data_IF_749087890922
#
_entry.id   IF_749087890922
#
_cell.length_a   1.000
_cell.length_b   1.000
_cell.length_c   1.000
_cell.angle_alpha   90.00
_cell.angle_beta   90.00
_cell.angle_gamma   90.00
#
_symmetry.space_group_name_H-M   'P 1'
#
loop_
_entity.id
_entity.type
_entity.pdbx_description
1 polymer ?
#
# COMPACT_ATOMS: atom_id res chain seq x y z
N UNK A 1 3.00 1.14 -22.31
CA UNK A 1 2.72 2.43 -22.64
C UNK A 1 4.07 3.25 -23.29
N UNK A 2 3.62 4.46 -23.90
CA UNK A 2 5.08 5.05 -24.59
C UNK A 2 4.99 6.25 -23.61
N UNK A 3 6.05 7.06 -23.89
CA UNK A 3 6.08 8.44 -22.78
C UNK A 3 5.57 9.92 -22.98
N UNK A 4 5.06 9.55 -23.93
CA UNK A 4 3.80 10.56 -24.43
C UNK A 4 2.10 9.92 -23.77
N UNK A 5 1.79 8.78 -23.36
CA UNK A 5 0.75 8.42 -23.37
C UNK A 5 0.09 9.28 -21.91
N UNK A 6 -1.50 9.17 -22.00
CA UNK A 6 -1.70 10.08 -20.96
C UNK A 6 -2.53 8.93 -20.04
N UNK A 7 -1.95 9.33 -18.84
CA UNK A 7 -1.41 8.75 -17.36
C UNK A 7 -2.25 9.22 -16.53
N UNK A 8 -3.23 8.76 -16.02
CA UNK A 8 -3.91 8.88 -14.34
C UNK A 8 -2.82 8.34 -12.96
N UNK A 9 -3.23 9.12 -12.58
CA UNK A 9 -2.27 8.52 -10.92
C UNK A 9 -3.47 9.09 -9.44
N UNK A 10 -4.29 8.28 -9.42
CA UNK A 10 -5.04 8.77 -8.14
C UNK A 10 -4.96 8.19 -7.24
N UNK A 11 -4.75 9.29 -6.03
CA UNK A 11 -4.01 9.33 -4.79
C UNK A 11 -2.82 9.36 -4.78
N UNK A 12 -2.32 10.65 -5.74
CA UNK A 12 -1.18 11.13 -6.15
C UNK A 12 -0.38 11.57 -4.95
N UNK A 13 -0.70 11.89 -3.97
CA UNK A 13 -0.46 12.31 -2.93
C UNK A 13 -0.12 11.53 -1.42
N UNK A 14 -0.37 10.84 -1.50
CA UNK A 14 -0.71 8.76 -0.64
C UNK A 14 1.20 8.64 -0.80
N UNK A 15 1.57 8.01 -0.06
CA UNK A 15 2.91 7.31 -0.26
C UNK A 15 3.32 6.25 -1.30
N UNK A 16 1.73 5.79 -2.10
CA UNK A 16 2.26 4.88 -2.73
C UNK A 16 1.94 5.72 -4.38
N UNK A 17 0.85 6.39 -4.33
CA UNK A 17 0.70 7.22 -5.23
C UNK A 17 1.48 8.65 -5.72
N UNK A 18 2.61 9.03 -5.04
CA UNK A 18 3.44 9.68 -5.09
C UNK A 18 4.89 9.21 -5.75
N UNK A 19 5.00 7.61 -5.17
CA UNK A 19 5.93 6.90 -5.56
C UNK A 19 5.58 6.91 -6.84
N UNK A 20 4.99 6.12 -7.84
CA UNK A 20 4.22 5.74 -8.88
C UNK A 20 4.74 7.01 -9.85
N UNK A 21 4.39 8.14 -9.10
CA UNK A 21 4.54 9.61 -10.04
C UNK A 21 6.07 9.84 -10.40
N UNK A 22 6.74 9.44 -9.04
CA UNK A 22 8.57 9.89 -9.01
C UNK A 22 8.83 8.65 -10.06
N UNK A 23 8.23 7.32 -10.30
CA UNK A 23 9.07 6.20 -11.39
C UNK A 23 8.32 6.75 -12.60
N UNK A 24 7.24 7.03 -12.43
CA UNK A 24 6.94 7.31 -14.06
C UNK A 24 7.71 8.37 -14.90
N UNK A 25 8.08 9.65 -13.86
CA UNK A 25 9.16 10.61 -14.14
C UNK A 25 10.52 10.03 -14.50
N UNK A 26 10.76 9.76 -13.43
CA UNK A 26 12.39 9.25 -13.77
C UNK A 26 12.27 7.71 -15.12
N UNK A 27 11.43 7.23 -15.80
CA UNK A 27 11.19 6.43 -16.85
C UNK A 27 10.93 7.15 -18.04
N UNK A 28 10.92 8.48 -18.08
CA UNK A 28 10.80 9.65 -19.07
C UNK A 28 9.29 9.96 -19.60
N UNK A 29 8.11 9.48 -18.66
CA UNK A 29 6.60 9.69 -18.79
C UNK A 29 6.13 11.08 -18.16
N UNK A 30 5.81 11.83 -19.61
CA UNK A 30 5.28 13.51 -19.85
C UNK A 30 4.20 13.49 -19.38
N UNK A 31 3.22 13.00 -19.68
CA UNK A 31 2.15 13.36 -19.93
C UNK A 31 1.31 12.38 -18.33
N UNK A 32 1.62 13.04 -17.27
CA UNK A 32 1.09 12.37 -15.91
C UNK A 32 -0.13 13.47 -15.43
N UNK A 33 -1.05 12.87 -15.51
CA UNK A 33 -2.81 13.71 -14.96
C UNK A 33 -2.51 13.21 -12.93
N UNK A 34 -2.92 13.99 -12.32
CA UNK A 34 -3.38 14.11 -10.96
C UNK A 34 -4.20 14.66 -10.51
N UNK A 35 -4.95 14.54 -9.37
CA UNK A 35 -5.90 15.72 -8.92
C UNK A 35 -6.02 15.44 -7.31
N UNK A 36 -5.99 16.26 -6.70
CA UNK A 36 -6.19 16.61 -5.30
C UNK A 36 -7.50 16.06 -4.71
N UNK A 37 -7.77 15.86 -3.99
CA UNK A 37 -9.13 15.40 -2.89
C UNK A 37 -10.05 16.69 -3.41
N UNK A 38 -9.73 17.80 -3.31
CA UNK A 38 -10.20 19.39 -3.27
C UNK A 38 -10.63 19.26 -4.64
N UNK A 39 -9.74 18.78 -5.67
CA UNK A 39 -10.02 19.13 -7.34
C UNK A 39 -10.96 18.16 -7.83
N UNK A 40 -11.21 16.77 -7.28
CA UNK A 40 -11.99 15.65 -7.96
C UNK A 40 -11.97 14.93 -6.46
N UNK A 41 -13.13 14.81 -5.70
CA UNK A 41 -13.68 13.76 -4.98
C UNK A 41 -14.22 12.70 -5.44
N UNK A 42 -13.22 11.43 -5.49
CA UNK A 42 -13.40 9.86 -6.02
C UNK A 42 -14.66 9.54 -5.36
N UNK A 43 -15.14 9.86 -4.54
CA UNK A 43 -16.50 9.09 -3.55
C UNK A 43 -17.85 10.01 -4.62
N UNK A 44 -17.80 11.41 -5.01
CA UNK A 44 -18.89 11.53 -5.77
C UNK A 44 -18.63 10.94 -7.63
N UNK A 45 -19.76 10.23 -7.83
CA UNK A 45 -19.51 9.11 -9.04
C UNK A 45 -19.98 10.45 -10.35
N UNK A 46 -20.42 11.61 -10.64
CA UNK A 46 -21.12 12.62 -10.90
C UNK A 46 -19.88 12.80 -11.55
N UNK A 47 -19.06 13.63 -10.44
CA UNK A 47 -17.57 14.19 -10.55
C UNK A 47 -16.41 12.96 -11.30
N UNK A 48 -16.29 12.64 -10.93
CA UNK A 48 -15.48 10.87 -11.44
C UNK A 48 -15.54 10.79 -13.10
N UNK A 49 -17.12 10.73 -13.76
CA UNK A 49 -17.72 10.55 -14.72
C UNK A 49 -17.42 11.55 -15.79
N UNK A 50 -17.40 13.13 -15.14
CA UNK A 50 -17.18 13.80 -15.59
C UNK A 50 -15.74 14.32 -16.42
N UNK A 51 -15.34 13.66 -14.98
CA UNK A 51 -13.50 13.79 -15.25
C UNK A 51 -13.10 12.86 -16.27
N UNK A 52 -13.35 11.80 -16.27
CA UNK A 52 -13.19 10.45 -17.21
C UNK A 52 -13.47 11.22 -18.07
N UNK A 53 -14.97 11.50 -18.19
CA UNK A 53 -15.26 11.96 -19.90
C UNK A 53 -14.13 12.94 -20.74
N UNK A 54 -13.95 14.10 -19.87
CA UNK A 54 -13.12 15.35 -21.02
C UNK A 54 -11.45 14.56 -20.60
N UNK A 55 -11.07 14.13 -19.54
CA UNK A 55 -9.59 13.98 -19.46
C UNK A 55 -9.27 12.41 -20.72
N UNK A 56 -10.27 11.48 -20.67
CA UNK A 56 -9.92 10.35 -21.38
C UNK A 56 -8.84 9.66 -21.24
N UNK A 57 -8.09 9.56 -19.93
CA UNK A 57 -7.04 8.96 -19.47
C UNK A 57 -6.40 7.26 -20.33
N UNK A 58 -5.49 7.46 -20.66
CA UNK A 58 -5.22 5.77 -21.16
C UNK A 58 -4.97 5.03 -20.37
N UNK A 59 -4.22 5.24 -19.33
CA UNK A 59 -3.56 4.15 -18.42
C UNK A 59 -4.25 5.02 -17.11
N UNK A 60 -4.00 3.74 -16.36
CA UNK A 60 -4.77 4.34 -14.51
C UNK A 60 -4.46 3.51 -13.53
N UNK A 61 -3.34 4.15 -12.57
CA UNK A 61 -3.11 3.62 -11.36
C UNK A 61 -3.85 3.81 -10.57
N UNK A 62 -4.44 3.40 -10.07
CA UNK A 62 -6.20 3.73 -8.72
C UNK A 62 -4.95 2.88 -7.35
N UNK A 63 -4.25 4.31 -6.42
CA UNK A 63 -3.51 4.09 -5.89
C UNK A 63 -4.51 5.01 -4.21
N UNK A 64 -5.48 5.79 -4.89
CA UNK A 64 -6.17 5.77 -3.79
C UNK A 64 -6.84 5.27 -2.63
N UNK A 65 -7.32 5.19 -1.57
CA UNK A 65 -7.75 4.83 -1.11
C UNK A 65 -7.71 5.40 0.61
N UNK A 66 -9.00 5.46 1.29
CA UNK A 66 -8.78 5.60 2.67
C UNK A 66 -8.05 4.43 3.30
N UNK A 67 -7.03 4.42 4.08
CA UNK A 67 -5.95 3.09 4.94
C UNK A 67 -5.87 3.84 6.09
N UNK A 68 -5.61 3.01 7.23
CA UNK A 68 -5.29 2.99 8.69
C UNK A 68 -4.75 2.08 9.26
N UNK A 69 -4.05 2.19 10.50
CA UNK A 69 -3.67 0.97 11.48
C UNK A 69 -5.32 0.46 11.61
N UNK A 70 -4.62 -0.75 12.44
CA UNK A 70 -5.73 -1.70 13.73
C UNK A 70 -6.62 -0.86 14.13
N UNK A 71 -6.28 0.17 14.44
CA UNK A 71 -6.95 1.24 16.07
C UNK A 71 -8.16 2.00 15.22
N UNK A 72 -7.44 2.44 13.96
CA UNK A 72 -8.30 3.62 12.84
C UNK A 72 -9.40 2.54 12.19
N UNK A 73 -8.91 1.36 11.80
CA UNK A 73 -10.34 0.08 11.20
C UNK A 73 -11.24 0.09 11.59
N UNK A 74 -10.98 -0.32 13.37
CA UNK A 74 -11.96 -0.78 14.21
C UNK A 74 -12.98 0.28 14.85
N UNK A 75 -12.31 1.48 14.97
CA UNK A 75 -13.05 2.78 14.61
C UNK A 75 -13.85 3.32 14.71
N UNK A 76 -13.65 2.98 12.95
CA UNK A 76 -14.51 3.78 11.65
C UNK A 76 -15.10 2.57 11.00
N UNK A 77 -15.28 0.92 10.99
CA UNK A 77 -15.48 0.13 10.19
C UNK A 77 -16.34 0.16 8.80
N UNK A 78 -17.65 1.36 8.96
CA UNK A 78 -18.33 1.55 8.45
C UNK A 78 -18.01 2.42 7.08
N UNK A 79 -17.10 3.49 7.31
CA UNK A 79 -16.37 4.05 6.59
C UNK A 79 -15.53 3.80 6.12
N UNK A 80 -14.54 2.88 6.48
CA UNK A 80 -13.63 2.19 5.73
C UNK A 80 -13.93 1.42 4.66
N UNK A 81 -15.14 0.51 4.94
CA UNK A 81 -15.56 0.10 3.92
C UNK A 81 -16.42 0.71 2.93
N UNK A 82 -17.18 1.82 2.97
CA UNK A 82 -17.84 2.56 2.07
C UNK A 82 -16.86 3.38 1.51
N UNK A 83 -16.32 4.42 2.07
CA UNK A 83 -15.42 5.16 1.09
C UNK A 83 -14.34 4.60 0.02
N UNK A 84 -13.55 3.52 0.24
CA UNK A 84 -13.21 2.76 -0.26
C UNK A 84 -13.61 2.13 -1.55
N UNK A 85 -15.30 1.36 -1.33
CA UNK A 85 -16.04 0.94 -2.02
C UNK A 85 -16.11 1.19 -3.05
N UNK A 86 -16.70 2.68 -2.92
CA UNK A 86 -17.21 3.59 -3.65
C UNK A 86 -16.25 4.57 -4.32
N UNK A 87 -15.20 4.77 -4.37
CA UNK A 87 -14.59 5.34 -4.88
C UNK A 87 -13.83 4.39 -5.79
N UNK A 88 -13.59 3.18 -5.34
CA UNK A 88 -12.78 2.03 -6.45
C UNK A 88 -13.91 1.72 -7.33
N UNK A 89 -14.98 1.89 -6.87
CA UNK A 89 -16.43 1.47 -7.94
C UNK A 89 -16.42 2.40 -9.31
N UNK A 90 -16.50 4.01 -8.69
CA UNK A 90 -16.69 5.06 -9.78
C UNK A 90 -15.34 4.99 -10.46
N UNK A 91 -14.22 5.49 -10.10
CA UNK A 91 -12.97 5.19 -10.59
C UNK A 91 -12.56 3.98 -12.12
N UNK A 92 -12.77 2.76 -11.63
CA UNK A 92 -12.74 1.50 -12.12
C UNK A 92 -14.01 1.68 -13.53
N UNK A 93 -15.27 1.83 -13.03
CA UNK A 93 -16.22 1.86 -14.25
C UNK A 93 -16.26 3.31 -14.66
N UNK A 94 -15.65 4.04 -14.81
CA UNK A 94 -15.45 5.41 -15.40
C UNK A 94 -14.55 5.02 -16.40
N UNK A 95 -12.82 4.48 -16.16
CA UNK A 95 -12.27 3.97 -17.04
C UNK A 95 -12.39 3.08 -17.94
N UNK A 96 -13.44 2.15 -17.43
CA UNK A 96 -14.09 1.33 -18.67
C UNK A 96 -14.88 2.04 -19.27
N UNK A 97 -16.08 2.91 -19.28
CA UNK A 97 -16.70 3.73 -19.90
C UNK A 97 -16.30 4.31 -20.78
N UNK A 98 -15.01 4.99 -20.42
CA UNK A 98 -14.38 5.74 -21.47
C UNK A 98 -13.03 5.52 -22.02
N UNK A 99 -13.13 4.02 -22.40
CA UNK A 99 -12.07 3.19 -23.07
C UNK A 99 -10.64 3.22 -22.60
N UNK A 100 -10.34 3.36 -21.61
CA UNK A 100 -8.86 3.28 -21.03
C UNK A 100 -8.65 1.89 -21.30
N UNK A 101 -7.18 1.94 -21.55
CA UNK A 101 -6.86 0.88 -22.55
C UNK A 101 -6.16 -0.53 -21.49
N UNK A 102 -5.55 0.26 -20.28
CA UNK A 102 -5.40 -0.45 -19.01
C UNK A 102 -5.20 0.07 -17.71
N UNK A 103 -5.96 -0.70 -16.71
CA UNK A 103 -6.14 0.12 -15.61
C UNK A 103 -5.10 -0.76 -14.11
N UNK A 104 -4.67 -0.42 -13.32
CA UNK A 104 -4.02 -1.21 -12.30
C UNK A 104 -4.72 -0.96 -10.73
N UNK A 105 -5.05 -2.23 -10.49
CA UNK A 105 -5.62 -1.65 -8.98
C UNK A 105 -5.23 -2.03 -8.09
N UNK A 106 -4.50 -1.14 -7.32
CA UNK A 106 -4.04 -1.31 -6.04
C UNK A 106 -4.69 -1.86 -4.61
N UNK A 107 -4.21 -3.32 -4.55
CA UNK A 107 -5.11 -4.09 -3.39
C UNK A 107 -4.33 -3.47 -2.21
N UNK A 108 -4.58 -4.60 -1.27
CA UNK A 108 -3.64 -4.92 -0.35
C UNK A 108 -3.47 -6.35 0.43
N UNK A 109 -2.75 -6.95 0.97
CA UNK A 109 -2.77 -8.04 1.05
C UNK A 109 -3.16 -8.53 2.91
N UNK A 110 -4.41 -7.86 3.17
CA UNK A 110 -5.47 -7.92 3.70
C UNK A 110 -6.42 -9.05 3.69
N UNK A 111 -6.55 -8.55 1.92
CA UNK A 111 -7.49 -9.50 1.75
C UNK A 111 -7.60 -11.27 1.53
N UNK A 112 -6.24 -11.80 1.75
CA UNK A 112 -6.21 -13.05 2.00
C UNK A 112 -6.80 -13.88 3.56
N UNK A 113 -7.00 -14.55 3.45
CA UNK A 113 -7.76 -15.46 5.13
C UNK A 113 -6.76 -14.93 5.81
N UNK A 114 -7.11 -15.11 7.25
CA UNK A 114 -6.36 -14.82 8.50
C UNK A 114 -5.40 -15.96 8.89
N UNK A 115 -5.95 -17.27 8.39
CA UNK A 115 -5.08 -17.79 8.42
C UNK A 115 -4.68 -19.14 7.21
N UNK A 116 -4.41 -18.17 6.56
CA UNK A 116 -3.87 -18.64 5.17
C UNK A 116 -2.50 -19.04 5.27
N UNK A 117 -2.31 -19.75 4.43
CA UNK A 117 -0.73 -20.70 4.75
C UNK A 117 0.14 -19.80 4.01
N UNK A 118 1.23 -20.42 4.38
CA UNK A 118 2.58 -19.09 4.29
C UNK A 118 3.81 -19.93 3.66
N UNK A 119 4.58 -18.97 2.70
CA UNK A 119 3.94 -17.81 2.20
C UNK A 119 2.31 -18.11 1.81
N UNK A 120 1.81 -16.62 1.49
CA UNK A 120 0.68 -16.75 0.98
C UNK A 120 0.02 -16.42 -0.18
N UNK A 121 -0.18 -18.19 -1.37
CA UNK A 121 0.00 -17.48 -2.85
C UNK A 121 -1.77 -16.41 -2.66
N UNK A 122 -1.76 -16.25 -4.18
CA UNK A 122 -2.63 -15.95 -4.78
C UNK A 122 -4.10 -16.15 -4.94
N UNK A 123 -3.84 -17.65 -5.16
CA UNK A 123 -4.95 -18.74 -4.83
C UNK A 123 -5.97 -18.87 -3.37
N UNK A 124 -5.03 -18.10 -2.31
CA UNK A 124 -6.29 -18.46 -1.47
C UNK A 124 -6.63 -17.28 -0.73
N UNK A 125 -6.99 -16.32 -2.15
CA UNK A 125 -8.10 -15.69 -1.88
C UNK A 125 -9.42 -16.19 -2.16
N UNK A 126 -10.62 -15.42 -1.05
CA UNK A 126 -11.67 -16.27 -0.41
C UNK A 126 -11.62 -17.95 -0.01
N UNK A 127 -10.61 -18.22 0.19
CA UNK A 127 -11.08 -20.01 0.86
C UNK A 127 -11.13 -19.71 1.90
N UNK A 128 -11.52 -18.99 2.99
CA UNK A 128 -11.71 -18.83 4.40
C UNK A 128 -11.94 -17.40 4.79
N UNK A 129 -12.01 -17.49 6.22
CA UNK A 129 -12.58 -16.32 7.09
C UNK A 129 -11.48 -15.15 6.93
N UNK A 130 -11.56 -14.09 6.18
CA UNK A 130 -10.53 -12.32 6.89
C UNK A 130 -10.09 -12.11 8.29
N UNK A 131 -8.96 -11.26 8.76
CA UNK A 131 -9.04 -10.51 9.72
C UNK A 131 -9.65 -10.22 10.19
N UNK A 132 -10.84 -10.37 11.24
CA UNK A 132 -11.91 -9.18 11.85
C UNK A 132 -11.90 -7.61 11.78
N UNK A 133 -10.31 -7.81 12.34
CA UNK A 133 -10.18 -5.97 12.77
C UNK A 133 -10.18 -4.89 11.69
N UNK A 134 -10.10 -5.91 10.26
CA UNK A 134 -9.26 -4.82 9.27
C UNK A 134 -10.77 -5.23 7.91
N UNK A 135 -11.97 -6.54 8.51
CA UNK A 135 -12.93 -6.92 7.57
C UNK A 135 -13.46 -6.09 6.31
N UNK A 136 -13.73 -4.74 6.97
CA UNK A 136 -14.48 -4.04 5.98
C UNK A 136 -13.58 -3.43 5.10
N UNK A 137 -12.37 -2.76 5.31
CA UNK A 137 -11.55 -2.46 4.41
C UNK A 137 -11.40 -3.76 3.63
N UNK A 138 -10.86 -4.70 3.82
CA UNK A 138 -10.57 -6.42 3.05
C UNK A 138 -11.73 -6.61 2.21
N UNK A 139 -13.01 -6.13 2.71
CA UNK A 139 -14.22 -6.53 1.95
C UNK A 139 -14.19 -5.71 0.73
N UNK A 140 -13.86 -4.45 0.47
CA UNK A 140 -14.06 -3.05 -0.11
C UNK A 140 -12.60 -3.09 -1.02
N UNK A 141 -11.34 -3.91 -0.67
CA UNK A 141 -10.46 -4.00 -1.67
C UNK A 141 -10.49 -5.40 -2.66
N UNK A 142 -11.42 -6.31 -2.09
CA UNK A 142 -12.37 -7.99 -2.76
C UNK A 142 -12.86 -7.18 -3.79
N UNK A 143 -13.66 -6.20 -3.56
CA UNK A 143 -14.47 -6.02 -4.54
C UNK A 143 -14.25 -4.97 -6.11
N UNK A 144 -13.56 -4.38 -5.37
CA UNK A 144 -12.41 -3.63 -6.59
C UNK A 144 -12.14 -4.60 -7.19
N UNK A 145 -10.71 -5.54 -6.33
CA UNK A 145 -10.42 -6.56 -7.33
C UNK A 145 -11.21 -7.48 -8.32
N UNK A 146 -12.24 -8.25 -7.65
CA UNK A 146 -13.11 -8.72 -8.38
C UNK A 146 -14.13 -7.96 -9.45
N UNK A 147 -14.33 -6.83 -9.34
CA UNK A 147 -14.46 -6.05 -10.24
C UNK A 147 -13.72 -6.03 -11.81
N UNK A 148 -12.73 -5.28 -11.32
CA UNK A 148 -11.66 -5.72 -12.25
C UNK A 148 -11.51 -6.88 -13.30
N UNK A 149 -11.36 -8.00 -12.52
CA UNK A 149 -11.34 -9.38 -13.16
C UNK A 149 -12.99 -9.56 -13.84
N UNK A 150 -13.73 -9.28 -13.37
CA UNK A 150 -15.24 -9.38 -14.20
C UNK A 150 -15.18 -8.41 -15.23
N UNK A 151 -14.65 -7.72 -15.39
CA UNK A 151 -15.34 -6.18 -16.76
C UNK A 151 -13.99 -7.25 -17.87
N UNK A 152 -12.82 -7.47 -17.40
CA UNK A 152 -11.94 -8.37 -18.49
C UNK A 152 -12.73 -9.51 -19.00
N UNK A 153 -12.83 -9.89 -18.22
CA UNK A 153 -13.88 -11.74 -18.61
C UNK A 153 -15.18 -11.52 -19.33
N UNK A 154 -15.94 -9.86 -19.27
CA UNK A 154 -17.17 -9.89 -19.75
C UNK A 154 -16.70 -8.78 -21.15
N UNK A 155 -16.22 -7.89 -20.90
CA UNK A 155 -15.87 -6.84 -21.53
C UNK A 155 -14.54 -6.90 -22.23
N UNK A 156 -13.21 -8.16 -21.98
CA UNK A 156 -12.28 -7.64 -22.73
C UNK A 156 -11.40 -6.30 -22.31
N UNK A 157 -11.62 -5.80 -21.02
CA UNK A 157 -10.79 -4.59 -20.71
C UNK A 157 -9.26 -5.41 -19.92
N UNK A 158 -8.24 -4.67 -19.85
CA UNK A 158 -6.95 -5.20 -19.63
C UNK A 158 -6.90 -4.86 -18.39
N UNK A 159 -7.89 -4.72 -17.24
CA UNK A 159 -7.70 -3.86 -16.06
C UNK A 159 -7.18 -5.06 -14.70
N UNK A 160 -5.43 -4.94 -14.39
CA UNK A 160 -4.91 -5.51 -13.40
C UNK A 160 -4.76 -5.02 -12.03
N UNK A 161 -4.74 -6.22 -11.17
CA UNK A 161 -4.42 -5.85 -9.75
C UNK A 161 -3.04 -6.28 -8.86
N UNK A 162 -2.79 -5.58 -7.75
CA UNK A 162 -1.44 -5.54 -6.97
C UNK A 162 -1.84 -5.81 -5.79
N UNK A 163 -1.40 -6.60 -5.28
CA UNK A 163 -1.32 -7.01 -3.58
C UNK A 163 -0.13 -6.56 -2.80
N UNK A 164 0.13 -5.42 -2.36
CA UNK A 164 1.35 -5.18 -1.68
C UNK A 164 1.22 -6.01 -0.38
N UNK A 165 2.58 -5.64 0.31
CA UNK A 165 2.34 -6.30 1.36
C UNK A 165 2.89 -4.98 2.15
N UNK A 166 3.44 -5.17 4.12
CA UNK A 166 3.41 -4.00 4.42
C UNK A 166 4.17 -2.97 3.82
N UNK A 167 4.01 -1.59 3.40
CA UNK A 167 4.81 -0.52 2.78
C UNK A 167 5.23 0.41 3.59
N UNK A 168 6.26 0.96 3.27
CA UNK A 168 6.91 2.01 4.13
C UNK A 168 7.80 2.69 3.18
N UNK A 169 8.25 3.57 3.60
CA UNK A 169 9.17 4.66 2.90
C UNK A 169 8.80 6.32 2.90
N UNK A 170 9.50 6.98 1.46
CA UNK A 170 8.48 8.71 1.66
C UNK A 170 7.17 8.66 1.35
N UNK A 171 7.25 9.70 2.41
CA UNK A 171 5.36 10.32 2.32
C UNK A 171 4.45 9.24 3.62
N UNK A 172 5.15 8.33 3.74
CA UNK A 172 3.96 7.50 4.77
C UNK A 172 3.71 8.23 5.86
N UNK A 173 2.78 7.67 6.81
CA UNK A 173 2.04 8.53 7.51
C UNK A 173 2.72 7.68 9.11
N UNK A 174 3.35 9.21 9.23
CA UNK A 174 3.85 9.24 10.57
C UNK A 174 3.17 9.36 12.07
N UNK A 175 1.83 9.33 11.86
CA UNK A 175 0.34 9.74 13.47
C UNK A 175 0.79 8.67 14.34
N UNK A 176 1.30 9.43 15.41
CA UNK A 176 1.51 8.31 16.77
C UNK A 176 0.58 7.39 16.71
N UNK A 177 -1.00 7.61 16.70
CA UNK A 177 -1.76 6.33 17.21
C UNK A 177 -1.98 5.64 16.04
N UNK A 178 -2.25 6.37 14.56
CA UNK A 178 -2.95 5.50 13.31
C UNK A 178 -2.01 5.24 12.51
N UNK A 179 -0.43 5.52 12.50
CA UNK A 179 0.26 4.78 11.99
C UNK A 179 0.59 2.85 11.66
N UNK A 180 1.32 2.41 10.41
CA UNK A 180 1.53 1.47 10.57
C UNK A 180 2.61 1.13 11.78
N UNK A 181 3.06 -0.27 11.76
CA UNK A 181 4.82 -0.57 13.23
C UNK A 181 5.69 0.29 12.53
N UNK A 182 5.91 0.55 11.59
CA UNK A 182 7.37 1.03 10.90
C UNK A 182 7.47 2.53 11.18
N UNK A 183 6.59 3.48 10.52
CA UNK A 183 6.62 4.82 10.49
C UNK A 183 6.07 5.18 12.27
N UNK A 184 5.48 4.06 12.83
CA UNK A 184 5.32 4.47 14.37
C UNK A 184 6.55 4.18 15.13
N UNK A 185 7.76 3.15 14.75
CA UNK A 185 8.55 3.02 15.42
C UNK A 185 9.84 4.02 15.37
N UNK A 186 9.76 4.67 13.70
CA UNK A 186 10.71 6.06 13.25
C UNK A 186 10.45 6.84 14.42
N UNK A 187 9.21 7.25 14.47
CA UNK A 187 8.83 8.32 15.31
C UNK A 187 9.17 8.48 16.45
N UNK A 188 8.68 7.09 17.13
CA UNK A 188 9.17 7.00 18.46
C UNK A 188 10.31 6.83 18.46
N UNK A 189 10.97 5.75 18.40
CA UNK A 189 12.22 6.13 18.36
C UNK A 189 13.32 7.29 18.62
N UNK A 190 13.37 8.21 17.11
CA UNK A 190 13.22 9.72 17.01
C UNK A 190 12.69 10.50 18.25
N UNK A 191 11.64 10.63 19.17
CA UNK A 191 11.13 11.45 19.79
C UNK A 191 11.82 10.65 21.25
N UNK A 192 12.34 9.86 21.47
CA UNK A 192 12.65 9.22 22.51
C UNK A 192 14.39 9.58 22.43
N UNK A 193 15.13 9.57 21.51
CA UNK A 193 16.36 9.99 21.19
C UNK A 193 16.79 11.94 21.89
N UNK A 194 15.49 12.44 20.81
CA UNK A 194 15.86 14.14 21.26
C UNK A 194 15.39 13.98 22.31
N UNK A 195 14.53 13.74 23.13
CA UNK A 195 14.08 13.67 24.48
C UNK A 195 15.04 13.26 25.24
N UNK A 196 16.10 12.72 24.78
CA UNK A 196 16.65 11.81 25.94
C UNK A 196 16.43 10.53 26.82
N UNK A 197 15.14 9.78 26.78
CA UNK A 197 14.76 8.80 26.84
C UNK A 197 15.45 7.78 27.42
N UNK A 198 15.64 7.15 28.24
CA UNK A 198 16.47 6.11 28.48
C UNK A 198 15.73 4.45 28.44
N UNK A 199 14.21 5.01 28.47
CA UNK A 199 13.65 3.49 27.91
C UNK A 199 12.92 3.64 26.59
N UNK A 200 12.53 2.99 26.04
CA UNK A 200 11.07 2.77 25.12
C UNK A 200 10.41 1.58 25.15
N UNK A 201 8.82 1.71 25.41
CA UNK A 201 8.37 0.66 25.32
C UNK A 201 7.33 0.42 24.77
N UNK A 202 7.21 -0.92 23.78
CA UNK A 202 7.01 -1.28 22.57
C UNK A 202 5.76 -2.12 22.99
N UNK A 203 4.67 -2.26 21.89
CA UNK A 203 3.49 -3.58 22.48
C UNK A 203 3.93 -4.77 21.83
N UNK A 204 3.29 -5.79 22.48
CA UNK A 204 3.32 -7.01 22.20
C UNK A 204 4.74 -7.78 22.91
N UNK A 205 5.04 -8.66 22.30
CA UNK A 205 6.53 -9.64 22.97
C UNK A 205 7.66 -9.51 21.37
N UNK A 206 7.53 -8.86 20.84
CA UNK A 206 7.82 -8.75 19.35
C UNK A 206 7.69 -9.96 18.81
N UNK A 207 7.07 -11.09 18.78
CA UNK A 207 7.33 -12.42 17.96
C UNK A 207 6.91 -12.09 16.75
N UNK A 208 6.05 -11.54 16.34
CA UNK A 208 4.70 -11.92 14.92
C UNK A 208 5.94 -11.26 13.97
N UNK A 209 5.53 -12.36 12.73
CA UNK A 209 6.74 -12.25 11.86
C UNK A 209 6.25 -11.42 10.19
N UNK A 210 6.63 -10.07 10.21
CA UNK A 210 6.20 -9.89 8.80
C UNK A 210 7.32 -9.25 7.77
N UNK A 211 6.51 -8.89 6.14
CA UNK A 211 7.42 -8.79 5.75
C UNK A 211 7.53 -6.93 5.02
N UNK A 212 8.24 -6.26 4.59
CA UNK A 212 8.17 -5.15 3.97
C UNK A 212 8.75 -4.99 2.76
N UNK A 213 8.05 -3.94 2.36
CA UNK A 213 8.80 -3.29 1.29
C UNK A 213 8.89 -2.12 1.13
N UNK A 214 9.66 -1.60 0.81
CA UNK A 214 9.94 -0.02 -0.02
C UNK A 214 8.88 0.06 -1.12
N UNK A 215 8.54 1.63 -0.63
CA UNK A 215 7.38 1.57 -1.87
C UNK A 215 7.74 2.13 -3.08
N UNK A 216 9.04 2.50 -3.13
CA UNK A 216 9.83 2.64 -4.83
C UNK A 216 9.70 1.65 -5.43
N UNK A 217 9.96 0.60 -4.41
CA UNK A 217 10.41 -0.69 -5.54
C UNK A 217 8.62 -1.31 -5.80
N UNK A 218 7.98 -0.86 -4.88
CA UNK A 218 6.39 -1.67 -5.39
C UNK A 218 5.99 -0.36 -6.42
N UNK A 219 6.74 1.04 -6.48
CA UNK A 219 6.05 1.34 -7.97
C UNK A 219 6.87 1.11 -8.52
N UNK A 220 8.19 0.59 -9.03
CA UNK A 220 8.37 0.12 -9.56
C UNK A 220 8.05 -1.10 -10.77
N UNK A 221 7.90 -1.60 -9.11
CA UNK A 221 6.92 -3.07 -10.11
C UNK A 221 5.23 -2.87 -10.40
N UNK A 222 4.77 -1.67 -10.10
CA UNK A 222 3.87 -0.85 -10.99
C UNK A 222 3.66 -0.61 -12.36
N UNK A 223 4.72 0.01 -12.40
CA UNK A 223 5.20 0.70 -13.98
C UNK A 223 5.65 -0.62 -14.31
N UNK A 224 6.69 -1.76 -14.24
CA UNK A 224 6.58 -3.24 -15.02
C UNK A 224 5.10 -3.88 -14.86
N UNK A 225 4.52 -3.90 -14.22
CA UNK A 225 3.49 -4.63 -14.75
C UNK A 225 2.18 -3.93 -15.78
N UNK A 226 2.09 -2.84 -15.23
CA UNK A 226 1.68 -1.93 -16.49
C UNK A 226 2.30 -2.12 -18.17
N UNK A 227 3.43 -2.37 -18.01
CA UNK A 227 4.21 -2.16 -19.35
C UNK A 227 4.52 -4.13 -20.17
N UNK A 228 3.91 -4.94 -19.08
CA UNK A 228 4.66 -6.03 -19.33
C UNK A 228 3.79 -7.30 -18.96
N UNK A 229 2.92 -7.17 -18.12
CA UNK A 229 1.51 -8.05 -17.60
C UNK A 229 0.03 -8.01 -18.18
N UNK A 230 -0.26 -8.70 -18.48
CA UNK A 230 -1.92 -8.51 -18.44
C UNK A 230 -2.35 -9.67 -18.34
N UNK A 231 -3.65 -9.87 -17.82
CA UNK A 231 -4.44 -10.80 -17.50
C UNK A 231 -5.28 -10.84 -16.05
N UNK A 232 -5.77 -11.89 -15.42
CA UNK A 232 -7.29 -11.73 -14.47
C UNK A 232 -6.77 -11.99 -13.25
N UNK A 233 -5.46 -12.79 -13.22
CA UNK A 233 -5.12 -13.23 -11.73
C UNK A 233 -4.28 -11.75 -10.99
N UNK A 234 -4.34 -11.56 -10.12
CA UNK A 234 -3.56 -10.54 -9.29
C UNK A 234 -2.10 -10.91 -8.68
N UNK A 235 -1.73 -9.70 -8.74
CA UNK A 235 -0.04 -10.10 -8.68
C UNK A 235 0.58 -9.54 -7.40
N UNK A 236 0.87 -11.00 -6.56
CA UNK A 236 1.57 -10.25 -4.98
C UNK A 236 3.00 -9.50 -5.22
N UNK A 237 2.66 -8.52 -4.44
CA UNK A 237 3.78 -7.48 -4.17
C UNK A 237 4.45 -7.33 -2.84
N UNK A 238 6.24 -8.25 -2.66
CA UNK A 238 6.74 -8.29 -1.77
C UNK A 238 7.80 -8.73 -1.84
N UNK A 239 8.62 -9.09 -0.79
CA UNK A 239 10.26 -8.90 -0.88
C UNK A 239 10.20 -10.66 -1.04
N UNK A 240 9.34 -11.88 -0.20
CA UNK A 240 9.49 -13.35 -0.16
C UNK A 240 10.72 -13.41 1.47
N UNK A 241 11.02 -11.91 1.64
CA UNK A 241 11.68 -12.29 3.46
C UNK A 241 10.96 -11.40 4.45
N UNK A 242 10.82 -12.50 5.73
CA UNK A 242 10.32 -11.78 6.98
C UNK A 242 11.01 -11.69 7.65
N UNK A 243 10.80 -10.95 8.61
CA UNK A 243 11.32 -10.63 10.16
C UNK A 243 10.07 -10.47 11.40
N UNK A 244 11.17 -10.84 12.52
CA UNK A 244 10.31 -10.65 13.75
C UNK A 244 10.13 -9.04 13.72
N UNK A 245 8.65 -8.80 14.75
CA UNK A 245 8.71 -6.92 14.86
C UNK A 245 9.67 -6.93 15.86
N UNK A 246 10.40 -7.91 16.74
CA UNK A 246 11.47 -7.20 17.68
C UNK A 246 12.52 -6.66 16.68
N UNK A 247 13.05 -7.75 15.86
CA UNK A 247 14.32 -7.60 14.80
C UNK A 247 14.10 -6.25 14.17
N UNK A 248 12.73 -6.04 13.55
CA UNK A 248 12.27 -4.42 12.84
C UNK A 248 12.98 -3.64 13.98
N UNK A 249 12.29 -3.64 15.29
CA UNK A 249 12.15 -2.68 16.04
C UNK A 249 14.04 -2.52 16.67
N UNK A 250 15.12 -3.37 16.75
CA UNK A 250 16.46 -3.53 17.09
C UNK A 250 16.92 -2.35 15.89
N UNK A 251 16.22 -2.86 14.53
CA UNK A 251 16.92 -2.05 13.81
C UNK A 251 16.50 -1.13 13.03
N UNK A 252 15.07 -0.31 13.45
CA UNK A 252 14.66 0.92 13.75
C UNK A 252 15.55 1.23 14.68
N UNK A 253 15.74 1.38 15.62
CA UNK A 253 16.56 1.98 16.85
C UNK A 253 17.84 1.68 16.51
N UNK A 254 18.60 0.90 15.63
CA UNK A 254 19.62 1.28 15.10
C UNK A 254 19.70 2.26 14.09
N UNK A 255 18.97 2.32 13.06
CA UNK A 255 19.28 3.54 12.02
C UNK A 255 18.75 5.00 12.49
N UNK A 256 17.75 4.98 13.61
CA UNK A 256 17.42 6.07 14.53
C UNK A 256 18.52 6.80 15.18
N UNK A 257 19.61 5.65 15.85
CA UNK A 257 20.96 6.09 16.50
C UNK A 257 20.03 6.24 17.64
N UNK A 258 19.02 5.25 18.29
CA UNK A 258 18.76 5.09 19.86
C UNK A 258 19.62 3.97 20.70
N UNK A 259 19.75 4.94 21.44
CA UNK A 259 20.75 3.94 22.20
C UNK A 259 20.43 3.11 23.80
N UNK A 260 18.94 3.77 24.33
CA UNK A 260 18.51 3.28 25.70
C UNK A 260 18.04 2.31 25.53
N UNK A 261 17.36 1.70 26.28
CA UNK A 261 16.73 0.33 26.49
C UNK A 261 15.14 0.39 25.83
N UNK A 262 14.35 -1.15 25.55
CA UNK A 262 13.53 -1.55 24.50
C UNK A 262 12.75 -2.46 25.61
N UNK A 263 11.92 -1.74 26.04
CA UNK A 263 10.97 -2.75 26.73
C UNK A 263 9.69 -3.31 25.84
N UNK A 264 9.34 -4.03 26.68
CA UNK A 264 8.26 -5.12 26.00
C UNK A 264 6.60 -4.90 26.83
N UNK A 265 5.87 -4.22 26.48
CA UNK A 265 4.32 -4.40 26.73
C UNK A 265 3.58 -5.47 26.82
N UNK A 266 3.44 -6.90 27.21
CA UNK A 266 2.18 -8.26 26.77
C UNK A 266 1.17 -8.39 27.36
N UNK A 267 1.05 -6.99 27.68
CA UNK A 267 -0.60 -6.69 28.16
C UNK A 267 -1.23 -6.55 26.72
N UNK A 268 -0.55 -5.89 25.39
CA UNK A 268 -0.95 -5.64 24.54
C UNK A 268 -1.15 -6.48 23.24
N UNK A 269 -2.06 -7.01 22.44
CA UNK A 269 -2.30 -8.22 21.96
C UNK A 269 -0.75 -7.76 20.66
N UNK A 270 0.04 -9.01 20.37
CA UNK A 270 0.70 -9.06 19.28
C UNK A 270 0.01 -9.12 17.33
N UNK A 271 -1.54 -9.08 17.03
CA UNK A 271 -2.14 -9.27 15.98
C UNK A 271 -1.65 -10.49 15.09
N UNK A 272 -1.97 -10.46 14.21
CA UNK A 272 -1.32 -12.37 13.41
C UNK A 272 -0.24 -12.66 13.69
N UNK A 273 0.16 -13.95 13.70
CA UNK A 273 1.35 -14.18 14.22
C UNK A 273 2.46 -14.22 13.12
N UNK A 274 1.81 -14.35 11.41
CA UNK A 274 2.87 -14.38 10.54
C UNK A 274 1.71 -13.75 8.99
N UNK A 275 2.87 -13.08 8.53
CA UNK A 275 2.18 -12.75 7.12
C UNK A 275 3.36 -12.14 5.94
N UNK A 276 3.45 -13.33 4.78
CA UNK A 276 4.45 -13.76 4.74
C UNK A 276 3.68 -13.76 2.88
N UNK A 277 4.13 -13.39 1.98
CA UNK A 277 3.12 -13.23 0.72
C UNK A 277 4.44 -14.12 -0.35
N UNK A 278 3.47 -14.59 -1.22
CA UNK A 278 4.29 -15.89 -2.22
C UNK A 278 4.87 -14.94 -3.31
N UNK A 279 6.14 -14.27 -3.39
CA UNK A 279 6.32 -13.31 -4.57
C UNK A 279 6.81 -13.88 -5.82
N UNK A 280 6.36 -15.56 -6.08
CA UNK A 280 7.13 -16.13 -6.97
C UNK A 280 6.20 -15.69 -8.88
N UNK A 281 5.09 -15.14 -8.52
CA UNK A 281 4.82 -14.54 -9.63
C UNK A 281 4.88 -13.85 -10.41
N UNK A 282 5.77 -12.37 -9.47
CA UNK A 282 6.29 -11.41 -9.60
C UNK A 282 8.06 -11.87 -10.27
N UNK A 283 8.37 -12.77 -9.54
CA UNK A 283 9.82 -13.44 -9.96
C UNK A 283 9.52 -13.48 -11.20
N UNK A 284 8.65 -15.18 -11.45
CA UNK A 284 8.46 -15.39 -12.57
C UNK A 284 8.31 -14.49 -13.89
N UNK A 285 8.01 -13.48 -14.13
CA UNK A 285 7.28 -12.04 -14.66
C UNK A 285 9.09 -11.50 -14.92
N UNK A 286 9.98 -11.52 -14.00
CA UNK A 286 11.10 -11.19 -14.09
C UNK A 286 11.27 -9.80 -13.56
N UNK A 287 10.88 -9.64 -12.48
CA UNK A 287 10.92 -8.81 -11.63
C UNK A 287 11.24 -8.94 -10.27
N UNK A 288 12.15 -8.21 -9.90
CA UNK A 288 12.70 -8.13 -7.94
C UNK A 288 12.86 -7.52 -7.46
N UNK A 289 12.55 -6.85 -6.32
CA UNK A 289 12.82 -5.93 -5.34
C UNK A 289 14.24 -5.52 -5.26
N UNK A 290 15.00 -4.20 -5.04
CA UNK A 290 15.90 -3.44 -5.00
C UNK A 290 16.64 -3.12 -3.69
N UNK A 291 15.62 -2.43 -2.89
CA UNK A 291 16.05 -1.87 -1.44
C UNK A 291 15.81 -2.90 -0.63
N UNK A 292 17.30 -3.32 -0.25
CA UNK A 292 17.26 -3.99 1.28
C UNK A 292 16.67 -3.15 2.50
N UNK A 293 15.98 -3.82 3.26
CA UNK A 293 15.20 -3.17 4.75
C UNK A 293 16.20 -1.89 5.25
N UNK A 294 17.46 -2.20 5.91
CA UNK A 294 18.29 -1.58 6.55
C UNK A 294 18.02 0.41 5.29
N UNK A 295 18.29 -0.22 4.10
CA UNK A 295 18.89 1.30 3.44
C UNK A 295 17.31 2.17 3.16
N UNK A 296 16.25 1.13 3.30
CA UNK A 296 14.97 1.98 3.07
C UNK A 296 14.47 2.18 4.34
N UNK A 297 14.86 1.76 5.20
CA UNK A 297 14.78 2.42 6.64
C UNK A 297 14.93 3.38 6.80
N UNK A 298 16.19 3.79 6.44
CA UNK A 298 17.52 4.78 6.48
C UNK A 298 16.78 6.10 5.58
N UNK A 299 16.50 5.83 4.14
CA UNK A 299 15.97 6.56 3.64
C UNK A 299 14.16 7.22 3.87
N UNK A 300 13.21 6.28 4.82
CA UNK A 300 12.42 6.49 5.23
C UNK A 300 12.25 7.28 6.22
N UNK A 301 13.29 7.28 7.42
CA UNK A 301 13.74 8.26 8.16
C UNK A 301 14.40 9.45 7.95
N UNK A 302 14.80 9.52 6.75
CA UNK A 302 15.79 10.70 5.77
C UNK A 302 14.34 11.59 5.78
N UNK A 303 13.43 11.33 5.42
CA UNK A 303 12.33 11.26 4.88
C UNK A 303 10.99 12.22 5.97
N UNK A 304 11.38 11.25 7.07
CA UNK A 304 10.40 11.64 8.57
C UNK A 304 11.28 12.83 8.90
N UNK A 305 12.62 13.23 8.44
CA UNK A 305 13.17 14.22 9.39
C UNK A 305 12.74 15.57 8.13
N UNK A 306 12.94 15.23 7.02
CA UNK A 306 12.95 16.48 5.90
C UNK A 306 11.07 16.93 5.71
N UNK A 307 9.95 16.04 6.13
CA UNK A 307 9.04 15.92 5.78
C UNK A 307 8.16 16.17 6.87
N UNK A 308 8.02 17.38 7.71
CA UNK A 308 7.75 17.81 9.13
C UNK A 308 5.90 17.30 9.09
N UNK A 309 5.58 17.95 7.49
CA UNK A 309 3.94 18.16 7.51
C UNK A 309 2.91 16.84 7.49
N UNK A 310 4.07 15.25 7.12
CA UNK A 310 3.51 14.16 7.01
C UNK A 310 3.59 13.64 8.89
N UNK A 311 4.40 14.03 9.12
CA UNK A 311 4.53 13.71 11.12
C UNK A 311 3.18 14.18 11.72
N UNK A 312 2.56 15.11 11.38
CA UNK A 312 1.57 16.27 12.46
C UNK A 312 -0.16 15.22 11.74
N UNK A 313 -0.07 14.29 10.46
CA UNK A 313 -1.25 13.57 10.23
C UNK A 313 -1.59 12.56 10.73
#
# INVERSE_FOLDING_TARGET
MNQSSKIYVAGHRGMVGSAIVRELQRQGYTNIITRTHKELDLTRQAEVEAFFAQEKPEYVFLAAAKVGGIAANQAALADFMYDNMILEMNVIHAAWKNGCKKLEFLGSSCIYPRMAPQPMPESCLLTSELEKTNEAYALAKISGLKYCEYLNRQYGTDFISVMPTNLYGPNDNYHPEHSHVLPALIRRFHEAKVNGLKEVTCWGDGSPLREFLYVDDLANLCVFLMNHYSGNETVNAGTGKELTIKALTELVAKVVGYTGDIQWDTTRPNGTPRKLLDVSKATKLGWTYKTELEDGVRLAYEDFLNNPMRAER
#
